data_IF_281829048987
#
_entry.id   IF_281829048987
#
_cell.length_a   1.000
_cell.length_b   1.000
_cell.length_c   1.000
_cell.angle_alpha   90.00
_cell.angle_beta   90.00
_cell.angle_gamma   90.00
#
_symmetry.space_group_name_H-M   'P 1'
#
loop_
_entity.id
_entity.type
_entity.pdbx_description
1 polymer ?
#
# COMPACT_ATOMS: atom_id res chain seq x y z
N UNK A 1 7.27 58.07 -14.44
CA UNK A 1 7.16 57.09 -12.84
C UNK A 1 6.67 55.70 -13.00
N UNK A 2 7.27 55.76 -11.84
CA UNK A 2 7.61 54.25 -11.90
C UNK A 2 7.45 53.49 -11.45
N UNK A 3 6.88 51.89 -12.51
CA UNK A 3 6.04 50.76 -12.10
C UNK A 3 6.72 50.10 -11.12
N UNK A 4 6.27 50.34 -9.84
CA UNK A 4 7.12 49.87 -8.50
C UNK A 4 6.36 48.70 -8.12
N UNK A 5 4.48 48.04 -8.93
CA UNK A 5 3.97 46.97 -8.68
C UNK A 5 4.03 45.83 -8.78
N UNK A 6 4.74 46.19 -10.44
CA UNK A 6 4.90 44.89 -11.08
C UNK A 6 5.98 43.94 -10.48
N UNK A 7 6.91 44.43 -9.56
CA UNK A 7 7.72 43.15 -9.05
C UNK A 7 7.68 42.21 -7.72
N UNK A 8 6.53 42.91 -7.37
CA UNK A 8 6.47 42.02 -5.84
C UNK A 8 5.42 40.56 -6.60
N UNK A 9 4.51 41.13 -7.77
CA UNK A 9 3.60 40.13 -8.12
C UNK A 9 4.34 39.21 -9.29
N UNK A 10 5.05 39.77 -9.98
CA UNK A 10 6.44 38.37 -10.49
C UNK A 10 7.08 37.83 -9.96
N UNK A 11 7.65 38.69 -8.79
CA UNK A 11 8.19 37.58 -7.63
C UNK A 11 6.73 36.10 -6.64
N UNK A 12 5.81 37.19 -6.48
CA UNK A 12 5.00 35.39 -6.12
C UNK A 12 4.43 34.69 -7.18
N UNK A 13 4.50 35.30 -8.34
CA UNK A 13 4.45 34.33 -9.35
C UNK A 13 4.94 33.33 -9.89
N UNK A 14 6.45 33.78 -9.43
CA UNK A 14 7.73 32.73 -9.98
C UNK A 14 7.89 32.32 -8.66
N UNK A 15 7.49 32.23 -7.39
CA UNK A 15 7.34 31.32 -6.36
C UNK A 15 6.22 30.36 -6.49
N UNK A 16 5.21 30.37 -6.72
CA UNK A 16 4.33 29.44 -7.00
C UNK A 16 4.32 28.46 -8.14
N UNK A 17 5.69 29.09 -9.05
CA UNK A 17 6.25 28.03 -9.92
C UNK A 17 6.99 27.16 -9.72
N UNK A 18 7.72 27.44 -8.32
CA UNK A 18 8.91 26.20 -7.65
C UNK A 18 8.21 25.31 -6.61
N UNK A 19 6.96 25.52 -6.34
CA UNK A 19 6.27 24.04 -5.49
C UNK A 19 5.70 23.33 -6.42
N UNK A 20 5.98 23.09 -7.66
CA UNK A 20 5.99 21.86 -8.28
C UNK A 20 6.51 20.97 -8.97
N UNK A 21 7.67 20.78 -8.10
CA UNK A 21 9.19 19.90 -8.28
C UNK A 21 9.28 19.28 -7.09
N UNK A 22 8.24 18.17 -6.41
CA UNK A 22 8.76 17.12 -6.42
C UNK A 22 7.68 16.03 -5.92
N UNK A 23 7.02 15.54 -7.02
CA UNK A 23 6.50 14.23 -6.61
C UNK A 23 6.99 13.44 -8.09
N UNK A 24 8.80 13.04 -8.09
CA UNK A 24 9.42 12.04 -8.68
C UNK A 24 9.35 10.88 -7.17
N UNK A 25 7.91 9.89 -7.26
CA UNK A 25 8.10 9.13 -6.14
C UNK A 25 8.98 7.71 -7.06
N UNK A 26 9.86 7.96 -6.90
CA UNK A 26 11.00 6.67 -7.46
C UNK A 26 9.71 5.24 -6.74
N UNK A 27 9.62 4.39 -8.03
CA UNK A 27 8.18 3.56 -8.00
C UNK A 27 8.62 2.69 -6.44
N UNK A 28 7.73 2.78 -5.58
CA UNK A 28 8.20 1.66 -4.40
C UNK A 28 7.82 0.21 -4.91
N UNK A 29 9.07 -0.63 -4.42
CA UNK A 29 8.80 -2.13 -4.86
C UNK A 29 7.10 -2.27 -4.59
N UNK A 30 6.21 -2.99 -5.49
CA UNK A 30 5.31 -3.74 -5.54
C UNK A 30 5.17 -4.87 -4.38
N UNK A 31 4.77 -4.76 -3.31
CA UNK A 31 4.46 -5.60 -2.02
C UNK A 31 3.56 -6.60 -2.66
N UNK A 32 2.67 -6.12 -2.99
CA UNK A 32 1.33 -6.76 -3.33
C UNK A 32 0.57 -6.46 -4.41
N UNK A 33 0.45 -7.58 -5.27
CA UNK A 33 -0.70 -7.54 -6.25
C UNK A 33 -1.91 -8.46 -5.87
N UNK A 34 -2.86 -7.08 -5.62
CA UNK A 34 -4.72 -7.81 -5.53
C UNK A 34 -5.10 -8.24 -7.14
N UNK A 35 -6.00 -9.55 -7.09
CA UNK A 35 -6.63 -9.90 -8.36
C UNK A 35 -7.31 -10.03 -7.83
N UNK A 36 -8.75 -9.12 -8.08
CA UNK A 36 -10.23 -9.73 -8.15
C UNK A 36 -10.86 -9.38 -9.10
N UNK A 37 -11.91 -8.39 -9.49
CA UNK A 37 -12.67 -7.03 -10.65
C UNK A 37 -11.89 -7.48 -11.56
N UNK A 38 -10.67 -5.92 -10.67
CA UNK A 38 -9.60 -5.37 -11.18
C UNK A 38 -8.71 -5.85 -10.38
N UNK A 39 -7.40 -5.46 -11.11
CA UNK A 39 -6.02 -5.89 -10.82
C UNK A 39 -5.54 -4.46 -10.22
N UNK A 40 -4.96 -4.23 -8.97
CA UNK A 40 -4.65 -3.47 -8.28
C UNK A 40 -3.04 -3.84 -7.81
N UNK A 41 -2.31 -2.87 -7.69
CA UNK A 41 -0.94 -3.14 -6.98
C UNK A 41 -0.63 -2.04 -5.97
N UNK A 42 -0.34 -2.82 -4.84
CA UNK A 42 -0.08 -2.13 -3.44
C UNK A 42 1.32 -1.81 -3.00
N UNK A 43 1.66 -0.88 -2.97
CA UNK A 43 3.20 -0.87 -2.06
C UNK A 43 2.91 -0.79 -0.34
N UNK A 44 4.10 -1.29 0.03
CA UNK A 44 4.35 -1.17 1.31
C UNK A 44 3.89 -0.34 2.38
N UNK A 45 3.67 1.39 1.51
CA UNK A 45 2.96 2.04 1.78
C UNK A 45 1.51 2.56 2.44
N UNK A 46 0.83 1.92 1.08
CA UNK A 46 -0.47 1.74 1.17
C UNK A 46 -1.00 0.77 2.12
N UNK A 47 -0.27 -0.47 2.24
CA UNK A 47 -0.33 -1.41 2.84
C UNK A 47 -0.30 -0.86 4.53
N UNK A 48 0.61 0.21 5.54
CA UNK A 48 0.85 0.72 6.20
C UNK A 48 -0.78 1.46 6.80
N UNK A 49 -1.52 2.22 5.96
CA UNK A 49 -2.22 2.98 5.84
C UNK A 49 -3.24 2.26 6.01
N UNK A 50 -3.32 1.16 5.84
CA UNK A 50 -4.42 0.66 6.18
C UNK A 50 -4.62 -0.09 7.59
N UNK A 51 -5.86 -0.50 8.87
CA UNK A 51 -5.75 -0.64 9.53
C UNK A 51 -5.32 -2.08 10.22
N UNK A 52 -4.32 -1.56 11.08
CA UNK A 52 -3.35 -2.71 11.39
C UNK A 52 -4.26 -3.40 13.01
N UNK A 53 -3.80 -4.67 12.33
CA UNK A 53 -4.37 -5.44 13.52
C UNK A 53 -3.15 -6.27 14.14
N UNK A 54 -3.18 -6.49 15.65
CA UNK A 54 -1.74 -6.97 16.51
C UNK A 54 -2.44 -8.70 17.02
N UNK A 55 -1.79 -9.53 16.84
CA UNK A 55 -1.79 -10.46 17.39
C UNK A 55 -0.89 -11.70 17.81
N UNK A 56 -0.89 -12.84 18.70
CA UNK A 56 -0.30 -13.62 18.49
C UNK A 56 -0.29 -15.00 17.67
N UNK A 57 0.90 -15.26 16.53
CA UNK A 57 0.38 -16.25 15.56
C UNK A 57 1.95 -16.85 15.48
N UNK A 58 1.63 -18.58 15.40
CA UNK A 58 2.39 -19.01 15.30
C UNK A 58 2.22 -20.31 13.83
N UNK A 59 3.31 -20.58 13.64
CA UNK A 59 3.19 -21.89 12.37
C UNK A 59 4.02 -23.03 12.67
N UNK A 60 3.15 -24.45 12.07
CA UNK A 60 3.79 -25.73 11.82
C UNK A 60 3.50 -25.71 10.44
N UNK A 61 4.87 -26.80 9.96
CA UNK A 61 4.91 -27.21 9.05
C UNK A 61 4.76 -28.33 8.52
N UNK A 62 4.53 -28.60 7.40
CA UNK A 62 4.63 -30.25 6.71
C UNK A 62 5.19 -31.30 7.42
N UNK A 63 6.35 -31.21 7.94
CA UNK A 63 7.03 -32.04 8.99
C UNK A 63 7.10 -31.83 10.16
N UNK A 64 6.26 -31.39 10.73
CA UNK A 64 5.93 -31.06 11.72
C UNK A 64 6.63 -30.31 12.93
N UNK A 65 7.33 -29.37 12.27
CA UNK A 65 8.35 -28.23 12.52
C UNK A 65 7.46 -27.22 13.60
N UNK A 66 7.79 -27.22 14.89
CA UNK A 66 6.65 -25.85 15.25
C UNK A 66 7.37 -24.52 15.70
N UNK A 67 6.81 -23.82 15.12
CA UNK A 67 7.91 -22.32 15.43
C UNK A 67 6.44 -21.47 16.46
N UNK A 68 7.09 -21.30 17.80
CA UNK A 68 6.09 -21.09 18.81
C UNK A 68 5.59 -19.82 18.43
N UNK A 69 4.21 -19.47 19.20
CA UNK A 69 3.48 -17.69 19.11
C UNK A 69 4.66 -16.56 19.78
N UNK A 70 4.62 -15.80 18.15
CA UNK A 70 4.97 -14.49 18.80
C UNK A 70 4.06 -13.61 18.56
N UNK A 71 4.50 -12.18 18.58
CA UNK A 71 3.16 -11.16 18.20
C UNK A 71 3.43 -10.32 16.71
N UNK A 72 2.13 -10.41 15.80
CA UNK A 72 2.65 -10.23 14.22
C UNK A 72 1.45 -9.12 14.13
N UNK A 73 1.95 -8.19 13.74
CA UNK A 73 1.47 -7.13 13.08
C UNK A 73 1.12 -6.87 11.47
N UNK A 74 0.10 -6.77 11.06
CA UNK A 74 -0.68 -6.82 9.42
C UNK A 74 -2.24 -6.35 9.36
N UNK A 75 -2.36 -6.05 8.21
CA UNK A 75 -3.92 -5.84 7.71
C UNK A 75 -4.78 -7.37 7.66
N UNK A 76 -6.49 -6.94 7.90
CA UNK A 76 -6.82 -8.10 8.21
C UNK A 76 -7.10 -8.47 6.74
N UNK A 77 -6.83 -9.76 6.15
CA UNK A 77 -8.05 -10.26 5.11
C UNK A 77 -8.91 -9.57 4.26
N UNK A 78 -9.60 -9.27 5.55
CA UNK A 78 -10.97 -8.45 5.29
C UNK A 78 -11.21 -7.13 5.12
N UNK A 79 -9.68 -6.45 4.96
CA UNK A 79 -10.04 -4.82 5.04
C UNK A 79 -9.51 -4.57 3.35
N UNK A 80 -9.01 -6.34 2.58
CA UNK A 80 -8.27 -5.89 1.38
C UNK A 80 -9.88 -6.10 -0.07
N UNK A 81 -10.88 -6.71 1.09
CA UNK A 81 -12.26 -6.52 0.51
C UNK A 81 -13.08 -5.53 0.40
N UNK A 82 -12.47 -4.64 0.96
CA UNK A 82 -12.96 -3.07 0.62
C UNK A 82 -12.15 -2.80 -1.02
N UNK A 83 -11.26 -3.41 -0.96
CA UNK A 83 -11.16 -3.21 -2.60
C UNK A 83 -12.15 -3.73 -3.87
N UNK A 84 -12.63 -4.79 -3.13
CA UNK A 84 -13.32 -5.51 -4.48
C UNK A 84 -14.54 -5.98 -3.81
N UNK A 85 -15.97 -5.59 -3.73
CA UNK A 85 -16.82 -5.90 -3.01
C UNK A 85 -17.88 -7.13 -3.87
N UNK A 86 -16.90 -7.89 -4.86
CA UNK A 86 -17.31 -9.02 -5.18
C UNK A 86 -17.18 -9.88 -3.89
N UNK A 87 -16.31 -9.84 -3.49
CA UNK A 87 -15.89 -11.54 -2.20
C UNK A 87 -16.77 -11.47 -1.00
N UNK A 88 -17.45 -12.44 -1.22
CA UNK A 88 -18.59 -13.01 -0.29
C UNK A 88 -18.28 -14.23 0.47
N UNK A 89 -18.74 -14.58 1.64
CA UNK A 89 -18.44 -16.10 3.04
C UNK A 89 -18.33 -17.00 1.87
N UNK A 90 -18.75 -17.00 0.54
CA UNK A 90 -18.69 -18.37 -0.51
C UNK A 90 -17.46 -18.22 -1.26
N UNK A 91 -16.47 -16.91 -1.28
CA UNK A 91 -15.21 -17.10 -1.96
C UNK A 91 -14.11 -17.84 -1.38
N UNK A 92 -13.43 -18.17 -1.88
CA UNK A 92 -12.12 -18.63 -1.73
C UNK A 92 -10.85 -17.52 -1.94
N UNK A 93 -9.95 -17.43 -1.29
CA UNK A 93 -8.40 -16.85 -1.36
C UNK A 93 -7.78 -17.67 -1.98
N UNK A 94 -6.81 -16.86 -3.21
CA UNK A 94 -5.70 -17.82 -3.44
C UNK A 94 -4.71 -17.11 -3.05
N UNK A 95 -3.55 -17.41 -2.41
CA UNK A 95 -2.04 -16.63 -2.10
C UNK A 95 -1.02 -17.08 -2.90
N UNK A 96 -0.32 -16.39 -3.89
CA UNK A 96 0.93 -16.71 -4.51
C UNK A 96 1.73 -16.08 -4.10
N UNK A 97 2.70 -16.70 -3.25
CA UNK A 97 4.19 -16.53 -3.19
C UNK A 97 4.66 -15.65 -4.09
N UNK A 98 6.64 -14.57 -4.11
CA UNK A 98 7.19 -14.44 -5.34
C UNK A 98 8.18 -15.94 -5.96
N UNK A 99 8.19 -16.88 -5.22
CA UNK A 99 8.55 -18.13 -5.77
C UNK A 99 7.48 -18.98 -6.46
N UNK A 100 6.56 -18.22 -6.47
CA UNK A 100 5.61 -18.61 -7.33
C UNK A 100 4.85 -20.04 -6.55
N UNK A 101 4.80 -20.08 -5.52
CA UNK A 101 4.23 -20.97 -4.58
C UNK A 101 2.69 -20.56 -4.04
N UNK A 102 1.82 -21.13 -4.23
CA UNK A 102 -0.13 -21.09 -4.35
C UNK A 102 -0.17 -21.99 -3.00
N UNK A 103 -1.21 -21.19 -2.90
CA UNK A 103 -1.89 -22.07 -1.39
C UNK A 103 -3.56 -21.09 -2.01
#
# INVERSE_FOLDING_TARGET
MKKWHTLPLIVLLATILLTTGCITGDGEPVELTYVGEETQTLTLDDLKDMPAVTGEGGRKNSVGQITLPMEFTGVPLTELYELDRSITENSAIRVTAPDGYSV
#
